data_IF_456021257929
#
_entry.id   IF_456021257929
#
_cell.length_a   1.000
_cell.length_b   1.000
_cell.length_c   1.000
_cell.angle_alpha   90.00
_cell.angle_beta   90.00
_cell.angle_gamma   90.00
#
_symmetry.space_group_name_H-M   'P 1'
#
loop_
_entity.id
_entity.type
_entity.pdbx_description
1 polymer ?
#
# COMPACT_ATOMS: atom_id res chain seq x y z
N UNK A 1 20.01 56.63 45.93
CA UNK A 1 20.09 55.57 46.23
C UNK A 1 18.36 55.66 45.29
N UNK A 2 17.80 55.79 43.91
CA UNK A 2 16.61 55.61 43.68
C UNK A 2 16.76 55.28 42.41
N UNK A 3 15.63 54.36 42.38
CA UNK A 3 15.18 54.19 41.01
C UNK A 3 15.02 54.69 40.32
N UNK A 4 15.54 53.97 38.89
CA UNK A 4 15.25 54.94 37.41
C UNK A 4 14.45 53.90 36.52
N UNK A 5 13.03 53.42 36.68
CA UNK A 5 12.41 52.83 35.41
C UNK A 5 12.84 53.37 34.30
N UNK A 6 12.81 53.04 32.89
CA UNK A 6 12.97 53.10 31.68
C UNK A 6 11.69 53.05 31.11
N UNK A 7 10.89 53.74 30.06
CA UNK A 7 9.65 53.62 29.28
C UNK A 7 9.94 52.96 27.96
N UNK A 8 8.73 51.82 27.96
CA UNK A 8 8.11 51.24 27.10
C UNK A 8 7.55 52.21 26.57
N UNK A 9 8.16 52.53 24.78
CA UNK A 9 7.34 53.68 23.39
C UNK A 9 7.07 51.92 22.47
N UNK A 10 5.27 51.94 22.33
CA UNK A 10 5.23 50.97 20.78
C UNK A 10 5.49 51.90 19.48
N UNK A 11 5.82 51.22 19.04
CA UNK A 11 5.71 51.03 16.79
C UNK A 11 4.96 50.46 16.85
N UNK A 12 3.84 50.44 16.09
CA UNK A 12 2.86 50.22 15.36
C UNK A 12 3.35 50.58 14.21
N UNK A 13 3.09 50.18 12.80
CA UNK A 13 2.72 49.86 11.58
C UNK A 13 3.21 51.13 10.92
N UNK A 14 4.00 51.11 9.45
CA UNK A 14 3.42 50.95 8.11
C UNK A 14 4.72 50.68 6.90
N UNK A 15 3.75 50.22 6.00
CA UNK A 15 4.59 49.99 4.50
C UNK A 15 5.47 50.42 4.13
N UNK A 16 6.09 50.16 3.02
CA UNK A 16 5.76 49.80 1.49
C UNK A 16 7.05 49.21 0.48
N UNK A 17 6.53 48.27 -0.30
CA UNK A 17 7.58 47.70 -1.02
C UNK A 17 8.33 48.14 -2.05
N UNK A 18 9.80 47.37 -2.21
CA UNK A 18 10.32 47.60 -3.61
C UNK A 18 11.36 46.27 -3.58
N UNK A 19 10.70 45.19 -4.19
CA UNK A 19 11.13 44.38 -6.12
C UNK A 19 12.45 44.13 -6.06
N UNK A 20 13.20 43.26 -6.08
CA UNK A 20 14.07 42.41 -6.94
C UNK A 20 13.61 41.15 -7.22
N UNK A 21 13.66 41.59 -8.38
CA UNK A 21 13.12 39.85 -9.82
C UNK A 21 14.43 39.30 -9.66
N UNK A 22 14.37 37.81 -9.37
CA UNK A 22 15.12 36.97 -9.94
C UNK A 22 14.42 35.91 -10.86
N UNK A 23 14.53 35.86 -12.37
CA UNK A 23 14.19 34.61 -12.96
C UNK A 23 15.10 33.44 -12.69
N UNK A 24 14.23 32.30 -12.44
CA UNK A 24 14.50 31.12 -12.39
C UNK A 24 13.18 30.49 -12.89
N UNK A 25 13.28 29.79 -14.39
CA UNK A 25 12.51 29.01 -15.19
C UNK A 25 11.43 28.20 -14.66
N UNK A 26 10.47 28.57 -14.88
CA UNK A 26 9.45 27.23 -14.74
C UNK A 26 9.65 26.10 -15.03
N UNK A 27 9.61 25.35 -14.44
CA UNK A 27 9.49 23.43 -14.60
C UNK A 27 8.59 23.67 -14.08
N UNK A 28 7.48 23.34 -15.00
CA UNK A 28 5.94 22.42 -14.46
C UNK A 28 6.17 21.16 -14.14
N UNK A 29 6.12 20.86 -12.60
CA UNK A 29 6.71 19.44 -11.79
C UNK A 29 4.72 18.85 -11.83
N UNK A 30 4.64 18.81 -13.28
CA UNK A 30 3.70 17.86 -13.65
C UNK A 30 4.03 16.51 -12.71
N UNK A 31 3.56 16.29 -11.37
CA UNK A 31 3.24 15.17 -10.68
C UNK A 31 2.01 14.39 -11.29
N UNK A 32 2.14 13.70 -12.41
CA UNK A 32 1.42 13.14 -12.91
C UNK A 32 1.39 11.58 -12.06
N UNK A 33 0.17 11.93 -11.34
CA UNK A 33 -0.42 11.04 -10.35
C UNK A 33 -0.78 9.61 -11.04
N UNK A 34 0.97 8.82 -10.94
CA UNK A 34 0.17 7.23 -12.27
C UNK A 34 -0.67 6.52 -11.36
N UNK A 35 -2.32 6.87 -11.75
CA UNK A 35 -3.77 6.41 -11.40
C UNK A 35 -3.05 5.32 -11.22
N UNK A 36 -3.12 4.94 -9.87
CA UNK A 36 -2.92 3.44 -9.46
C UNK A 36 -4.14 2.07 -10.21
N UNK A 37 -3.15 1.58 -10.94
CA UNK A 37 -4.05 0.85 -11.82
C UNK A 37 -5.51 -0.35 -11.01
N UNK A 38 -6.51 0.17 -11.47
CA UNK A 38 -7.95 -0.61 -10.88
C UNK A 38 -8.01 -2.00 -11.30
N UNK A 39 -8.70 -2.43 -10.80
CA UNK A 39 -8.67 -3.73 -11.46
C UNK A 39 -10.43 -4.00 -10.95
N UNK A 40 -11.30 -4.26 -11.89
CA UNK A 40 -12.62 -4.58 -12.38
C UNK A 40 -12.92 -6.00 -12.19
N UNK A 41 -13.76 -6.28 -10.65
CA UNK A 41 -13.96 -7.45 -10.07
C UNK A 41 -15.78 -7.71 -10.32
N UNK A 42 -16.53 -8.83 -10.66
CA UNK A 42 -17.45 -9.08 -10.15
C UNK A 42 -17.61 -10.02 -8.97
N UNK A 43 -18.20 -10.05 -7.97
CA UNK A 43 -18.21 -11.14 -6.66
C UNK A 43 -18.70 -12.14 -7.17
N UNK A 44 -18.37 -13.53 -6.92
CA UNK A 44 -18.18 -14.85 -7.34
C UNK A 44 -17.62 -14.89 -8.86
N UNK A 45 -16.67 -14.03 -9.59
CA UNK A 45 -16.35 -14.21 -10.51
C UNK A 45 -15.30 -15.62 -10.08
N UNK A 46 -14.45 -16.02 -11.02
CA UNK A 46 -13.41 -16.96 -10.83
C UNK A 46 -12.32 -15.92 -10.11
N UNK A 47 -11.30 -17.03 -9.29
CA UNK A 47 -9.98 -16.03 -8.60
C UNK A 47 -9.20 -15.09 -9.96
N UNK A 48 -8.48 -14.29 -9.98
CA UNK A 48 -7.62 -13.55 -10.48
C UNK A 48 -6.24 -13.97 -10.44
N UNK A 49 -5.98 -14.68 -11.15
CA UNK A 49 -4.64 -15.10 -11.36
C UNK A 49 -3.54 -14.14 -11.38
N UNK A 50 -2.52 -13.96 -10.52
CA UNK A 50 -1.09 -12.55 -11.12
C UNK A 50 0.00 -13.53 -11.62
N UNK A 51 -0.58 -14.31 -12.50
CA UNK A 51 0.77 -15.20 -12.96
C UNK A 51 0.78 -14.82 -14.64
N UNK A 52 0.30 -13.81 -15.12
CA UNK A 52 0.40 -12.90 -16.87
C UNK A 52 0.31 -11.52 -16.55
N UNK A 53 0.30 -11.17 -17.82
CA UNK A 53 -0.08 -9.84 -18.02
C UNK A 53 -1.48 -8.92 -17.68
N UNK A 54 -2.11 -10.26 -17.00
CA UNK A 54 -3.68 -9.37 -16.76
C UNK A 54 -3.29 -9.00 -15.57
N UNK A 55 -2.33 -9.06 -14.84
CA UNK A 55 -2.28 -8.80 -13.39
C UNK A 55 -1.99 -7.38 -13.57
N UNK A 56 -3.18 -6.14 -13.02
CA UNK A 56 -2.97 -4.72 -12.80
C UNK A 56 -1.59 -3.72 -12.24
N UNK A 57 -1.22 -3.12 -13.18
CA UNK A 57 -0.02 -2.20 -13.01
C UNK A 57 -0.03 -1.34 -11.76
N UNK A 58 0.30 -2.26 -10.78
CA UNK A 58 -0.22 -1.76 -8.97
C UNK A 58 0.73 -0.99 -8.45
N UNK A 59 0.50 -0.07 -7.52
CA UNK A 59 1.81 0.82 -7.14
C UNK A 59 2.45 -0.39 -5.77
N UNK A 60 3.63 -0.40 -6.23
CA UNK A 60 4.22 -1.27 -4.93
C UNK A 60 4.47 -3.06 -5.91
N UNK A 61 3.97 -3.09 -6.77
CA UNK A 61 4.15 -4.50 -7.27
C UNK A 61 4.91 -4.61 -8.68
N UNK A 62 6.01 -5.56 -8.63
CA UNK A 62 6.85 -6.29 -9.84
C UNK A 62 6.19 -6.97 -10.46
N UNK A 63 6.49 -6.89 -11.77
CA UNK A 63 6.00 -7.47 -13.37
C UNK A 63 5.41 -8.82 -12.80
N UNK A 64 4.48 -9.76 -13.04
CA UNK A 64 4.03 -11.30 -13.28
C UNK A 64 5.62 -11.85 -13.57
N UNK A 65 5.10 -13.19 -12.71
CA UNK A 65 6.31 -14.24 -13.37
C UNK A 65 5.53 -15.76 -13.54
N UNK A 66 5.30 -17.01 -13.99
CA UNK A 66 4.61 -17.85 -14.26
C UNK A 66 3.75 -18.49 -12.94
N UNK A 67 4.46 -18.27 -11.72
CA UNK A 67 4.01 -18.71 -10.36
C UNK A 67 2.58 -17.36 -9.83
N UNK A 68 2.79 -16.25 -10.19
CA UNK A 68 2.77 -14.74 -9.54
C UNK A 68 3.49 -13.58 -9.46
N UNK A 69 2.78 -12.56 -8.65
CA UNK A 69 3.74 -11.79 -8.34
C UNK A 69 4.23 -11.09 -7.60
N UNK A 70 5.45 -10.48 -7.20
CA UNK A 70 6.19 -9.80 -6.06
C UNK A 70 5.71 -8.46 -5.95
N UNK A 71 5.58 -8.25 -4.64
CA UNK A 71 5.32 -6.95 -4.23
C UNK A 71 6.61 -6.49 -3.13
N UNK A 72 6.80 -4.87 -2.55
CA UNK A 72 7.63 -4.42 -2.41
C UNK A 72 7.71 -4.64 -0.59
N UNK A 73 6.84 -5.09 -0.15
CA UNK A 73 6.74 -5.17 1.46
C UNK A 73 5.90 -4.53 2.18
N UNK A 74 5.38 -3.22 1.21
CA UNK A 74 4.43 -2.45 1.27
C UNK A 74 3.64 -2.44 0.26
N UNK A 75 2.42 -3.17 -0.32
CA UNK A 75 2.19 -3.44 -1.32
C UNK A 75 0.47 -3.07 -1.49
N UNK A 76 0.12 -2.13 -2.13
CA UNK A 76 -1.15 -2.22 -2.44
C UNK A 76 -1.86 -2.66 -3.28
N UNK A 77 -3.51 -2.72 -3.40
CA UNK A 77 -4.16 -3.57 -4.35
C UNK A 77 -5.42 -3.14 -4.75
N UNK A 78 -6.31 -2.41 -5.73
CA UNK A 78 -6.78 -1.79 -5.85
C UNK A 78 -7.79 -2.22 -6.74
N UNK A 79 -9.11 -2.30 -6.40
CA UNK A 79 -9.89 -3.36 -6.50
C UNK A 79 -11.47 -2.72 -6.25
N UNK A 80 -11.88 -2.53 -7.89
CA UNK A 80 -13.36 -1.77 -8.39
C UNK A 80 -14.16 -3.07 -8.65
N UNK A 81 -15.45 -3.44 -7.28
CA UNK A 81 -16.36 -4.27 -7.69
C UNK A 81 -17.13 -4.22 -8.10
N UNK A 82 -18.10 -4.46 -8.87
CA UNK A 82 -19.05 -4.09 -10.20
C UNK A 82 -19.91 -5.11 -9.59
N UNK A 83 -21.26 -5.24 -9.25
CA UNK A 83 -22.03 -3.93 -8.40
C UNK A 83 -20.77 -3.86 -7.36
N UNK A 84 -21.49 -2.94 -6.39
CA UNK A 84 -20.25 -3.09 -5.43
C UNK A 84 -21.85 -4.06 -3.86
N UNK A 85 -21.06 -4.47 -3.37
CA UNK A 85 -21.43 -5.72 -2.43
C UNK A 85 -22.42 -5.27 -1.78
N UNK A 86 -23.88 -6.03 -1.61
CA UNK A 86 -25.30 -5.48 -0.74
C UNK A 86 -25.09 -6.47 0.39
N UNK A 87 -23.93 -6.94 0.86
CA UNK A 87 -24.16 -7.69 2.16
C UNK A 87 -22.38 -7.99 2.14
N UNK A 88 -22.15 -8.94 3.43
CA UNK A 88 -20.86 -9.25 3.97
C UNK A 88 -20.10 -10.25 2.61
N UNK A 89 -18.78 -10.02 2.45
CA UNK A 89 -17.88 -10.94 1.21
C UNK A 89 -16.89 -11.53 1.91
N UNK A 90 -16.25 -12.70 1.40
CA UNK A 90 -15.63 -13.88 2.05
C UNK A 90 -14.17 -12.89 0.79
N UNK A 91 -12.48 -12.19 1.31
CA UNK A 91 -12.07 -12.66 0.86
C UNK A 91 -10.95 -13.83 0.87
N UNK A 92 -10.34 -14.63 -0.41
CA UNK A 92 -9.34 -15.33 -0.03
C UNK A 92 -7.90 -15.20 -0.99
N UNK A 93 -7.19 -15.29 -0.68
CA UNK A 93 -5.79 -14.42 -1.24
C UNK A 93 -5.06 -15.93 -0.77
N UNK A 94 -3.82 -16.27 -2.39
CA UNK A 94 -2.88 -17.29 -1.90
C UNK A 94 -1.84 -16.14 -2.01
N UNK A 95 -1.28 -16.00 -0.72
CA UNK A 95 -0.24 -15.10 -0.58
C UNK A 95 1.22 -16.01 -0.12
N UNK A 96 2.23 -15.42 -0.30
CA UNK A 96 3.93 -16.05 -0.38
C UNK A 96 4.25 -15.32 0.50
N UNK A 97 5.62 -14.69 1.26
CA UNK A 97 6.62 -13.98 1.83
C UNK A 97 7.81 -14.50 1.50
N UNK A 98 8.80 -13.64 0.94
CA UNK A 98 10.67 -14.17 1.12
C UNK A 98 10.82 -14.34 1.89
N UNK A 99 11.45 -15.14 2.21
CA UNK A 99 12.22 -15.64 3.09
C UNK A 99 13.80 -15.85 3.12
N UNK A 100 14.62 -15.13 3.74
CA UNK A 100 15.93 -15.30 3.34
C UNK A 100 16.76 -15.56 4.79
N UNK A 101 18.09 -16.68 4.63
CA UNK A 101 19.22 -16.86 5.36
C UNK A 101 18.98 -15.86 7.11
N UNK A 102 18.53 -14.68 6.73
CA UNK A 102 19.23 -13.81 7.87
C UNK A 102 17.26 -13.40 8.30
N UNK A 103 16.59 -13.85 7.88
CA UNK A 103 15.05 -13.88 8.38
C UNK A 103 14.27 -15.05 7.55
N UNK A 104 14.84 -15.93 8.91
CA UNK A 104 13.80 -17.57 8.31
C UNK A 104 12.01 -17.25 9.04
N UNK A 105 11.91 -16.20 9.21
CA UNK A 105 10.71 -15.98 10.06
C UNK A 105 9.85 -14.28 9.61
N UNK A 106 9.12 -13.78 8.86
CA UNK A 106 8.33 -13.31 8.86
C UNK A 106 6.74 -13.25 9.31
N UNK A 107 6.20 -11.69 8.89
CA UNK A 107 4.62 -11.54 9.74
C UNK A 107 4.28 -10.27 8.72
N UNK A 108 3.06 -10.97 7.77
CA UNK A 108 2.41 -9.85 6.89
C UNK A 108 1.37 -9.43 7.72
N UNK A 109 0.77 -8.08 7.86
CA UNK A 109 -0.10 -7.89 7.85
C UNK A 109 -1.39 -7.38 6.75
N UNK A 110 -2.80 -7.60 7.30
CA UNK A 110 -3.79 -7.50 5.72
C UNK A 110 -4.33 -5.93 7.09
N UNK A 111 -4.34 -5.29 6.05
CA UNK A 111 -5.27 -4.19 6.04
C UNK A 111 -5.89 -4.19 4.52
N UNK A 112 -7.78 -4.04 5.29
CA UNK A 112 -8.76 -3.62 4.05
C UNK A 112 -9.25 -1.95 4.29
N UNK A 113 -9.48 -1.45 3.31
CA UNK A 113 -9.77 -0.07 3.73
C UNK A 113 -9.15 0.74 4.26
N UNK A 114 -7.57 0.62 4.86
CA UNK A 114 -7.31 0.95 5.65
C UNK A 114 -6.99 0.34 7.35
N UNK A 115 -8.11 -0.30 7.10
CA UNK A 115 -8.35 -1.04 8.54
C UNK A 115 -7.54 -2.25 8.54
N UNK A 116 -6.43 -2.43 9.88
CA UNK A 116 -5.82 -3.92 9.88
C UNK A 116 -7.29 -4.98 10.25
N UNK A 117 -6.92 -6.09 9.55
CA UNK A 117 -7.36 -7.25 9.47
C UNK A 117 -6.86 -8.40 10.72
N UNK A 118 -5.55 -8.63 9.91
CA UNK A 118 -4.93 -9.86 10.29
C UNK A 118 -2.90 -10.19 10.52
N UNK A 119 -2.89 -10.73 11.06
CA UNK A 119 -1.63 -11.10 10.82
C UNK A 119 -1.42 -12.19 10.40
N UNK A 120 -0.31 -12.81 9.54
CA UNK A 120 0.10 -14.03 8.73
C UNK A 120 1.64 -14.17 9.79
N UNK A 121 2.04 -15.11 9.99
CA UNK A 121 3.50 -15.59 10.40
C UNK A 121 3.90 -16.37 8.82
N UNK A 122 4.80 -16.25 8.08
CA UNK A 122 5.40 -16.86 7.37
C UNK A 122 6.95 -17.53 7.84
N UNK A 123 7.36 -19.06 7.71
CA UNK A 123 8.78 -19.64 8.14
C UNK A 123 8.66 -20.46 7.15
N UNK A 124 10.24 -21.17 7.11
CA UNK A 124 10.53 -22.39 6.25
C UNK A 124 9.61 -23.51 6.40
N UNK A 125 8.35 -23.40 6.88
CA UNK A 125 7.51 -24.57 7.14
C UNK A 125 6.33 -24.20 6.29
N UNK A 126 6.00 -22.82 5.98
CA UNK A 126 5.01 -22.16 5.82
C UNK A 126 4.88 -21.00 4.92
N UNK A 127 5.98 -21.29 3.99
CA UNK A 127 6.35 -20.24 2.97
C UNK A 127 5.40 -19.39 2.38
N UNK A 128 4.31 -19.79 1.90
CA UNK A 128 3.08 -19.99 1.73
C UNK A 128 1.52 -20.50 1.78
N UNK A 129 0.43 -19.07 2.16
CA UNK A 129 -0.33 -19.31 2.93
C UNK A 129 -1.93 -18.77 1.90
N UNK A 130 -3.04 -19.87 2.42
CA UNK A 130 -4.05 -19.53 1.77
C UNK A 130 -4.97 -18.43 2.94
N UNK A 131 -4.91 -16.87 3.03
CA UNK A 131 -5.42 -16.44 3.88
C UNK A 131 -7.09 -16.14 3.57
N UNK A 132 -8.29 -15.71 4.34
CA UNK A 132 -9.66 -15.98 4.21
C UNK A 132 -9.56 -14.83 5.28
N UNK A 133 -10.23 -13.72 4.97
CA UNK A 133 -11.07 -13.07 5.74
C UNK A 133 -12.29 -12.77 5.49
N UNK A 134 -13.67 -12.54 6.14
CA UNK A 134 -14.84 -12.07 6.26
C UNK A 134 -14.81 -10.35 6.09
N UNK A 135 -15.26 -9.51 5.20
CA UNK A 135 -15.16 -8.40 5.47
C UNK A 135 -16.63 -8.21 5.65
N UNK A 136 -17.03 -7.40 6.51
CA UNK A 136 -18.33 -6.89 6.55
C UNK A 136 -18.84 -5.72 5.99
N UNK A 137 -20.52 -5.84 5.58
CA UNK A 137 -20.80 -5.06 4.42
C UNK A 137 -20.40 -3.44 5.12
N UNK A 138 -20.61 -3.07 6.40
CA UNK A 138 -20.90 -1.87 6.38
C UNK A 138 -18.92 -0.92 6.60
N UNK A 139 -18.22 -1.92 6.01
CA UNK A 139 -16.76 -1.55 6.01
C UNK A 139 -16.34 -0.98 4.58
N UNK A 140 -17.53 -2.07 3.85
CA UNK A 140 -17.67 -1.55 1.82
C UNK A 140 -17.78 -0.18 1.52
N UNK A 141 -17.02 0.42 0.64
CA UNK A 141 -17.73 1.70 0.24
C UNK A 141 -18.79 1.62 -0.43
N UNK A 142 -19.32 3.13 -0.57
CA UNK A 142 -20.34 2.61 -1.41
C UNK A 142 -20.39 2.70 -3.06
N UNK A 143 -19.26 2.89 -3.61
CA UNK A 143 -18.67 3.21 -4.67
C UNK A 143 -18.11 1.44 -5.29
N UNK A 144 -17.60 0.59 -4.19
CA UNK A 144 -17.57 -0.74 -4.55
C UNK A 144 -15.85 -0.63 -4.84
N UNK A 145 -15.16 0.43 -4.08
CA UNK A 145 -13.79 0.47 -4.19
C UNK A 145 -13.36 -0.56 -2.87
N UNK A 146 -12.80 -1.10 -2.78
CA UNK A 146 -11.84 -2.24 -2.40
C UNK A 146 -10.12 -2.15 -2.13
N UNK A 147 -9.32 -1.33 -1.49
CA UNK A 147 -8.15 -1.28 -1.34
C UNK A 147 -7.78 -2.33 -0.17
N UNK A 148 -6.97 -3.38 -0.80
CA UNK A 148 -6.36 -4.30 0.42
C UNK A 148 -4.68 -3.96 0.34
N UNK A 149 -4.01 -3.76 1.41
CA UNK A 149 -2.93 -3.37 1.78
C UNK A 149 -2.18 -4.34 2.88
N UNK A 150 -1.19 -4.75 1.89
CA UNK A 150 -0.01 -5.76 2.21
C UNK A 150 1.18 -5.44 2.67
N UNK A 151 1.48 -5.64 4.46
CA UNK A 151 2.60 -5.08 4.95
C UNK A 151 3.83 -5.97 5.77
N UNK A 152 4.85 -6.11 5.36
CA UNK A 152 6.08 -7.15 5.87
C UNK A 152 6.66 -6.91 6.53
N UNK A 153 7.18 -7.88 7.92
CA UNK A 153 7.15 -7.52 8.92
C UNK A 153 8.60 -8.35 9.49
N UNK A 154 9.72 -8.27 9.83
CA UNK A 154 10.75 -6.92 9.58
C UNK A 154 10.24 -6.27 8.35
N UNK A 155 10.62 -4.87 8.04
CA UNK A 155 10.31 -4.58 6.48
C UNK A 155 11.25 -5.37 5.81
N UNK A 156 11.08 -5.33 4.62
CA UNK A 156 12.28 -5.89 3.66
C UNK A 156 13.07 -4.55 3.61
N UNK A 157 14.32 -5.02 4.10
CA UNK A 157 15.91 -3.71 4.19
C UNK A 157 16.15 -3.34 3.54
N UNK A 158 15.89 -2.45 3.34
CA UNK A 158 16.80 -1.25 1.91
C UNK A 158 18.54 -1.80 2.07
N UNK A 159 19.56 -2.43 2.63
CA UNK A 159 20.68 -2.48 3.11
C UNK A 159 21.09 -3.88 1.97
N UNK A 160 20.96 -3.58 0.58
CA UNK A 160 21.85 -3.83 -0.38
C UNK A 160 23.35 -3.58 -0.60
N UNK A 161 24.14 -3.85 0.32
CA UNK A 161 25.36 -3.73 0.06
C UNK A 161 26.15 -3.77 -1.34
N UNK A 162 26.71 -3.08 -2.35
CA UNK A 162 26.87 -3.24 -3.59
C UNK A 162 27.97 -5.08 -3.63
N UNK A 163 26.89 -6.15 -4.09
CA UNK A 163 28.00 -7.42 -4.46
C UNK A 163 26.79 -8.40 -3.74
N UNK A 164 26.21 -7.90 -3.13
CA UNK A 164 24.81 -9.09 -2.67
C UNK A 164 23.49 -9.14 -3.24
N UNK A 165 22.60 -9.93 -3.90
CA UNK A 165 21.80 -9.85 -4.59
C UNK A 165 20.54 -9.06 -3.71
N UNK A 166 19.99 -8.15 -4.09
CA UNK A 166 19.24 -7.13 -3.62
C UNK A 166 17.56 -7.48 -3.54
N UNK A 167 17.56 -9.08 -2.68
CA UNK A 167 16.44 -9.40 -2.20
C UNK A 167 15.39 -8.64 -1.02
N UNK A 168 15.98 -7.49 -0.74
CA UNK A 168 15.64 -6.83 0.15
C UNK A 168 14.42 -6.04 0.01
N UNK A 169 14.72 -5.93 -1.11
CA UNK A 169 12.97 -5.05 -1.68
C UNK A 169 11.90 -5.47 -2.09
N UNK A 170 11.82 -7.39 -2.00
CA UNK A 170 10.98 -7.97 -2.21
C UNK A 170 10.34 -8.57 -0.76
N UNK A 171 8.86 -8.18 -0.62
CA UNK A 171 8.29 -8.33 0.55
C UNK A 171 6.83 -10.23 0.40
N UNK A 172 5.90 -9.44 -0.49
CA UNK A 172 5.30 -10.45 -0.28
C UNK A 172 4.75 -10.83 -1.76
N UNK A 173 4.28 -11.96 -1.66
CA UNK A 173 3.96 -12.60 -3.46
C UNK A 173 2.55 -12.60 -3.15
N UNK A 174 2.14 -12.84 -4.57
CA UNK A 174 0.31 -12.96 -4.49
C UNK A 174 0.49 -14.04 -5.95
N UNK A 175 -0.44 -14.93 -5.64
CA UNK A 175 -0.41 -16.25 -6.49
C UNK A 175 -1.86 -15.56 -7.20
N UNK A 176 -2.93 -15.63 -6.39
CA UNK A 176 -4.07 -15.87 -6.42
C UNK A 176 -5.50 -15.04 -6.02
N UNK A 177 -6.21 -14.18 -6.03
CA UNK A 177 -7.49 -13.95 -5.38
C UNK A 177 -8.77 -14.33 -5.49
N UNK A 178 -9.36 -14.16 -4.81
CA UNK A 178 -10.92 -14.54 -5.22
C UNK A 178 -11.78 -13.96 -3.61
N UNK A 179 -12.69 -13.46 -4.03
CA UNK A 179 -13.85 -12.63 -3.66
C UNK A 179 -15.34 -13.04 -4.04
N UNK A 180 -16.10 -13.94 -2.80
CA UNK A 180 -17.34 -14.54 -2.75
C UNK A 180 -18.29 -13.43 -1.81
N UNK A 181 -19.44 -14.10 -2.12
CA UNK A 181 -20.27 -13.64 -1.37
C UNK A 181 -20.67 -14.45 0.10
N UNK A 182 -20.14 -13.92 0.79
CA UNK A 182 -20.16 -14.54 2.74
C UNK A 182 -21.18 -15.42 2.57
N UNK A 183 -21.17 -16.69 2.99
CA UNK A 183 -22.33 -17.66 3.61
C UNK A 183 -22.78 -17.70 4.58
N UNK A 184 -23.94 -16.83 5.35
CA UNK A 184 -24.12 -17.25 6.62
C UNK A 184 -24.66 -18.54 7.33
#
# INVERSE_FOLDING_TARGET
>A
MTETRLPVVPIAIAMLAALVAVLAVSIPMSHEVEEASVVSYRVGDPAIQFNNDSAPGVPGWFAPDDWGMWGNGNAELHIQLQPAPTGPIDLTVNTMVKLSIYSNRRMMALFVNGKPYDQYIYDGNTPTQLISVTIPQDEMPTDGKLVLRFVVYPGASPDSKPGFFNDGAIGVGLRSLQILPHQA
#
